data_IF_260216516671
#
_entry.id   IF_260216516671
#
_cell.length_a   1.000
_cell.length_b   1.000
_cell.length_c   1.000
_cell.angle_alpha   90.00
_cell.angle_beta   90.00
_cell.angle_gamma   90.00
#
_symmetry.space_group_name_H-M   'P 1'
#
loop_
_entity.id
_entity.type
_entity.pdbx_description
1 polymer ?
#
# COMPACT_ATOMS: atom_id res chain seq x y z
N UNK A 1 6.02 59.46 0.68
CA UNK A 1 4.73 58.56 0.68
C UNK A 1 5.99 57.46 1.13
N UNK A 2 6.25 56.82 1.90
CA UNK A 2 7.03 56.09 2.19
C UNK A 2 6.48 54.72 2.51
N UNK A 3 6.52 53.68 1.53
CA UNK A 3 5.85 52.52 1.40
C UNK A 3 6.09 51.38 2.45
N UNK A 4 5.62 51.02 3.45
CA UNK A 4 6.15 49.99 4.30
C UNK A 4 5.81 48.85 3.70
N UNK A 5 7.06 47.91 3.18
CA UNK A 5 6.13 46.79 2.74
C UNK A 5 6.43 45.54 3.99
N UNK A 6 5.21 45.03 3.87
CA UNK A 6 4.57 44.17 4.92
C UNK A 6 6.13 43.02 4.73
N UNK A 7 7.11 42.30 5.46
CA UNK A 7 7.42 41.21 5.22
C UNK A 7 6.81 40.47 5.84
N UNK A 8 6.22 39.67 5.17
CA UNK A 8 4.85 38.30 5.90
C UNK A 8 6.38 37.23 6.28
N UNK A 9 6.39 37.15 7.42
CA UNK A 9 7.02 35.83 7.89
C UNK A 9 6.56 34.77 7.63
N UNK A 10 7.24 33.91 6.73
CA UNK A 10 7.23 32.85 5.89
C UNK A 10 7.06 31.92 7.30
N UNK A 11 5.87 31.21 8.19
CA UNK A 11 6.69 30.39 9.14
C UNK A 11 6.50 29.40 8.41
N UNK A 12 7.67 28.82 8.44
CA UNK A 12 7.99 27.57 7.80
C UNK A 12 7.01 26.63 8.18
N UNK A 13 6.14 25.99 7.17
CA UNK A 13 5.15 24.79 7.79
C UNK A 13 6.09 23.73 8.55
N UNK A 14 5.76 23.02 9.40
CA UNK A 14 6.87 22.06 9.96
C UNK A 14 6.93 20.97 8.71
N UNK A 15 8.10 20.56 8.53
CA UNK A 15 8.23 20.07 7.00
C UNK A 15 8.09 18.45 7.56
N UNK A 16 6.82 17.97 7.14
CA UNK A 16 6.14 16.61 7.75
C UNK A 16 6.45 15.75 7.03
N UNK A 17 7.86 15.78 6.21
CA UNK A 17 8.11 14.92 5.00
C UNK A 17 8.51 13.01 5.55
N UNK A 18 7.59 12.59 6.55
CA UNK A 18 8.28 11.08 7.28
C UNK A 18 7.35 10.47 6.36
N UNK A 19 8.67 9.77 5.69
CA UNK A 19 7.89 8.31 4.61
C UNK A 19 6.26 7.46 5.38
N UNK A 20 5.83 7.00 4.96
CA UNK A 20 4.66 6.11 5.41
C UNK A 20 5.42 4.70 5.53
N UNK A 21 5.59 4.13 6.46
CA UNK A 21 6.09 3.06 6.80
C UNK A 21 5.00 1.86 5.72
N UNK A 22 5.60 0.54 5.83
CA UNK A 22 4.73 -0.70 5.04
C UNK A 22 3.04 -1.10 6.05
N UNK A 23 3.30 -0.74 7.29
CA UNK A 23 2.41 -0.71 7.85
C UNK A 23 1.05 0.62 7.57
N UNK A 24 1.34 1.60 7.42
CA UNK A 24 0.26 2.84 7.21
C UNK A 24 0.38 2.62 5.91
N UNK A 25 0.63 1.90 4.81
CA UNK A 25 0.38 2.20 3.34
C UNK A 25 -0.47 0.33 3.04
N UNK A 26 -0.03 -0.44 4.17
CA UNK A 26 -1.33 -1.56 4.31
C UNK A 26 -2.44 -1.53 4.59
N UNK A 27 -2.24 -0.87 5.78
CA UNK A 27 -3.81 -0.02 6.10
C UNK A 27 -4.66 0.75 5.51
N UNK A 28 -4.20 1.94 4.89
CA UNK A 28 -4.59 2.83 4.03
C UNK A 28 -5.18 2.06 2.90
N UNK A 29 -4.79 0.97 2.09
CA UNK A 29 -4.86 0.17 1.25
C UNK A 29 -5.92 -0.76 1.65
N UNK A 30 -6.61 -1.28 2.62
CA UNK A 30 -7.18 -2.48 2.99
C UNK A 30 -8.28 -1.57 3.40
N UNK A 31 -8.56 -0.07 4.28
CA UNK A 31 -9.53 0.48 4.54
C UNK A 31 -10.27 0.74 3.04
N UNK A 32 -9.56 1.31 2.24
CA UNK A 32 -10.25 1.83 1.02
C UNK A 32 -10.42 1.27 -0.26
N UNK A 33 -9.69 0.06 -0.02
CA UNK A 33 -9.88 -1.05 -1.14
C UNK A 33 -11.10 -2.01 -0.16
N UNK A 34 -10.48 -3.05 0.15
CA UNK A 34 -10.73 -4.17 0.81
C UNK A 34 -12.57 -4.08 1.93
N UNK A 35 -12.48 -2.63 2.86
CA UNK A 35 -13.02 -2.55 3.17
C UNK A 35 -14.41 -1.18 2.82
N UNK A 36 -14.03 -0.53 1.40
CA UNK A 36 -14.86 0.27 0.61
C UNK A 36 -14.98 1.38 1.27
N UNK A 37 -14.61 1.80 1.95
CA UNK A 37 -14.62 3.08 3.18
C UNK A 37 -14.26 4.55 1.94
N UNK A 38 -15.18 5.47 2.62
CA UNK A 38 -14.87 6.63 1.69
C UNK A 38 -13.57 7.49 2.91
N UNK A 39 -12.96 8.16 1.68
CA UNK A 39 -11.51 9.07 2.33
C UNK A 39 -12.15 9.72 3.60
N UNK A 40 -13.13 10.46 3.91
CA UNK A 40 -13.78 11.28 4.78
C UNK A 40 -13.77 10.17 6.09
N UNK A 41 -14.23 9.41 6.05
CA UNK A 41 -13.31 8.23 7.38
C UNK A 41 -12.60 7.68 7.29
N UNK A 42 -11.76 7.10 6.56
CA UNK A 42 -10.41 6.57 6.06
C UNK A 42 -9.65 7.47 6.90
N UNK A 43 -10.02 8.72 6.91
CA UNK A 43 -8.63 9.49 7.91
C UNK A 43 -8.89 9.59 9.22
N UNK A 44 -10.03 9.36 9.95
CA UNK A 44 -10.26 9.07 11.48
C UNK A 44 -10.05 6.92 12.14
N UNK A 45 -10.35 6.65 11.37
CA UNK A 45 -10.26 4.99 11.37
C UNK A 45 -8.56 5.09 10.84
N UNK A 46 -7.75 4.99 10.27
CA UNK A 46 -6.61 5.32 10.30
C UNK A 46 -6.01 5.73 11.31
N UNK A 47 -5.87 7.06 12.12
CA UNK A 47 -4.96 7.33 12.79
C UNK A 47 -5.90 6.38 14.12
N UNK A 48 -6.89 6.02 14.69
CA UNK A 48 -7.48 5.24 15.83
C UNK A 48 -6.68 3.95 15.29
N UNK A 49 -6.65 3.09 14.29
CA UNK A 49 -5.81 1.80 14.16
C UNK A 49 -4.31 1.91 14.53
N UNK A 50 -3.80 2.84 13.50
CA UNK A 50 -2.57 3.20 14.04
C UNK A 50 -2.10 3.27 15.09
N UNK A 51 -2.54 4.28 15.90
CA UNK A 51 -2.36 4.42 16.85
C UNK A 51 -1.95 2.92 18.15
N UNK A 52 -3.27 2.37 17.99
CA UNK A 52 -3.40 1.21 18.23
C UNK A 52 -2.50 -0.15 18.21
N UNK A 53 -1.76 -0.02 16.79
CA UNK A 53 -1.21 -0.59 16.47
C UNK A 53 0.34 -0.60 16.88
N UNK A 54 0.86 0.22 16.70
CA UNK A 54 2.03 0.91 17.39
C UNK A 54 2.35 1.65 18.69
N UNK A 55 1.27 1.56 19.43
CA UNK A 55 1.27 2.37 20.56
C UNK A 55 2.42 3.94 20.55
N UNK A 56 2.07 4.17 19.45
CA UNK A 56 3.31 5.80 19.37
C UNK A 56 2.32 6.31 18.85
N UNK A 57 2.22 7.51 19.53
CA UNK A 57 1.42 8.82 19.41
C UNK A 57 2.30 9.99 18.93
N UNK A 58 2.30 9.61 17.61
CA UNK A 58 3.25 10.39 17.04
C UNK A 58 2.33 11.91 16.24
N UNK A 59 3.01 12.97 16.60
CA UNK A 59 2.35 14.28 15.76
C UNK A 59 2.46 14.57 14.28
N UNK A 60 3.53 13.99 13.60
CA UNK A 60 3.32 13.59 12.33
C UNK A 60 2.78 12.52 12.06
N UNK A 61 2.15 11.18 12.44
CA UNK A 61 1.10 10.75 12.01
C UNK A 61 -0.55 11.47 12.29
N UNK A 62 -0.56 12.15 13.43
CA UNK A 62 -1.80 12.84 13.66
C UNK A 62 -1.94 14.16 12.49
N UNK A 63 -0.70 14.63 11.92
CA UNK A 63 -0.86 15.45 10.85
C UNK A 63 -1.01 15.06 9.79
N UNK A 64 -0.99 14.17 9.92
CA UNK A 64 -2.07 12.99 7.86
C UNK A 64 -3.30 13.40 7.46
N UNK A 65 -3.17 14.51 6.82
CA UNK A 65 -4.36 14.87 6.00
C UNK A 65 -4.95 13.61 4.73
N UNK A 66 -6.26 13.37 4.53
CA UNK A 66 -6.19 12.96 3.51
C UNK A 66 -5.96 13.24 2.10
N UNK A 67 -5.56 14.39 1.76
CA UNK A 67 -4.95 14.63 0.73
C UNK A 67 -3.63 13.41 0.65
N UNK A 68 -2.70 13.73 1.53
CA UNK A 68 -1.38 12.75 2.19
C UNK A 68 -1.83 11.39 1.72
N UNK A 69 -2.77 10.78 2.36
CA UNK A 69 -3.35 9.20 2.24
C UNK A 69 -3.88 8.95 0.71
N UNK A 70 -4.04 9.78 -0.11
CA UNK A 70 -4.87 9.90 -0.88
C UNK A 70 -3.28 9.84 -2.30
N UNK A 71 -2.01 10.59 -1.95
CA UNK A 71 -1.15 10.68 -2.81
C UNK A 71 -0.48 9.57 -2.38
N UNK A 72 -0.09 8.61 -1.21
CA UNK A 72 0.32 7.49 -0.90
C UNK A 72 -0.43 6.10 -1.88
N UNK A 73 -1.72 6.45 -1.39
CA UNK A 73 -2.42 5.08 -2.35
C UNK A 73 -2.24 5.00 -3.38
N UNK A 74 -2.14 6.51 -4.36
CA UNK A 74 -2.12 6.63 -5.85
C UNK A 74 -0.84 5.75 -6.34
N UNK A 75 0.02 6.40 -5.52
CA UNK A 75 1.33 5.78 -5.79
C UNK A 75 1.53 4.15 -5.38
N UNK A 76 0.70 3.43 -4.63
CA UNK A 76 0.87 2.31 -4.74
C UNK A 76 0.22 1.42 -5.69
N UNK A 77 -0.95 2.46 -6.47
CA UNK A 77 -1.32 1.67 -7.92
C UNK A 77 -0.59 1.43 -9.30
N UNK A 78 0.78 2.31 -8.68
CA UNK A 78 2.23 2.44 -9.93
C UNK A 78 2.72 0.89 -9.82
N UNK A 79 2.03 0.37 -8.72
CA UNK A 79 3.18 -1.30 -8.82
C UNK A 79 2.03 -2.61 -8.25
N UNK A 80 1.01 -3.11 -8.98
CA UNK A 80 0.17 -3.91 -8.67
C UNK A 80 0.78 -5.23 -9.21
N UNK A 81 0.80 -5.86 -8.28
CA UNK A 81 0.64 -7.43 -9.17
C UNK A 81 -0.36 -8.00 -10.38
N UNK A 82 0.37 -8.22 -11.38
CA UNK A 82 -0.36 -8.69 -12.46
C UNK A 82 -1.40 -10.09 -11.91
N UNK A 83 -2.10 -10.01 -11.89
CA UNK A 83 -3.49 -11.35 -11.36
C UNK A 83 -4.09 -12.00 -12.45
N UNK A 84 -4.86 -13.06 -12.29
CA UNK A 84 -5.95 -12.82 -13.20
C UNK A 84 -7.12 -13.19 -12.46
N UNK A 85 -8.58 -13.48 -12.79
CA UNK A 85 -9.77 -13.43 -11.68
C UNK A 85 -9.67 -14.59 -10.93
N UNK A 86 -8.99 -15.59 -10.76
CA UNK A 86 -9.25 -16.01 -9.46
C UNK A 86 -7.58 -15.73 -8.38
N UNK A 87 -7.08 -14.01 -8.76
CA UNK A 87 -5.92 -13.84 -7.85
C UNK A 87 -4.53 -14.68 -7.93
N UNK A 88 -4.34 -15.32 -8.95
CA UNK A 88 -3.18 -15.87 -9.23
C UNK A 88 -2.19 -14.84 -9.97
N UNK A 89 -1.06 -15.32 -9.85
CA UNK A 89 -0.44 -14.51 -10.42
C UNK A 89 0.29 -14.64 -11.49
N UNK A 90 0.40 -13.69 -12.61
CA UNK A 90 1.11 -13.90 -14.17
C UNK A 90 2.47 -13.93 -13.72
N UNK A 91 3.00 -14.91 -14.69
CA UNK A 91 4.50 -14.36 -14.30
C UNK A 91 4.85 -14.04 -16.17
N UNK A 92 6.51 -13.07 -16.52
CA UNK A 92 7.17 -13.04 -17.25
C UNK A 92 8.13 -13.07 -17.35
N UNK A 93 9.32 -13.59 -18.00
CA UNK A 93 10.59 -13.79 -18.35
C UNK A 93 10.91 -14.68 -16.73
N UNK A 94 10.35 -15.57 -16.71
CA UNK A 94 10.30 -16.12 -15.06
C UNK A 94 9.82 -15.85 -13.53
N UNK A 95 9.71 -14.30 -13.58
CA UNK A 95 9.24 -13.58 -12.53
C UNK A 95 7.69 -13.26 -12.43
N UNK A 96 7.37 -13.22 -11.34
CA UNK A 96 6.20 -12.40 -11.10
C UNK A 96 6.46 -10.83 -11.80
N UNK A 97 5.40 -10.58 -12.51
CA UNK A 97 5.39 -9.24 -12.79
C UNK A 97 4.50 -8.11 -11.99
N UNK A 98 4.36 -6.47 -12.26
CA UNK A 98 3.49 -5.75 -11.82
C UNK A 98 2.83 -5.35 -13.03
N UNK A 99 2.12 -4.57 -13.07
CA UNK A 99 1.07 -3.92 -13.81
C UNK A 99 0.87 -1.97 -13.16
N UNK A 100 1.04 -1.09 -13.62
CA UNK A 100 0.39 -0.07 -13.41
C UNK A 100 -1.06 0.43 -13.34
N UNK A 101 -2.02 0.65 -12.47
CA UNK A 101 -3.38 0.90 -12.57
C UNK A 101 -3.50 2.38 -12.68
N UNK A 102 -3.68 3.33 -14.03
CA UNK A 102 -3.78 4.05 -14.27
C UNK A 102 -5.16 4.44 -14.19
N UNK A 103 -5.37 5.93 -13.67
CA UNK A 103 -6.67 6.55 -12.80
C UNK A 103 -7.83 6.25 -13.95
N UNK A 104 -8.05 6.00 -15.47
CA UNK A 104 -9.03 5.74 -16.29
C UNK A 104 -9.62 4.34 -16.22
N UNK A 105 -8.84 3.36 -15.40
CA UNK A 105 -9.03 2.00 -15.87
C UNK A 105 -9.11 1.55 -14.23
N UNK A 106 -8.89 2.54 -13.23
CA UNK A 106 -9.55 1.89 -11.32
C UNK A 106 -10.97 2.05 -11.20
N UNK A 107 -11.84 1.73 -12.32
CA UNK A 107 -13.21 1.25 -12.31
C UNK A 107 -13.52 0.23 -12.40
N UNK A 108 -12.88 -0.63 -12.48
CA UNK A 108 -12.93 -2.57 -12.64
C UNK A 108 -12.66 -3.32 -11.94
N UNK A 109 -11.44 -3.18 -11.46
CA UNK A 109 -10.92 -4.39 -10.46
C UNK A 109 -9.69 -3.14 -9.38
N UNK A 110 -10.34 -2.56 -8.22
CA UNK A 110 -8.95 -2.54 -7.42
C UNK A 110 -8.77 -3.06 -6.74
N UNK A 111 -7.86 -4.00 -6.80
CA UNK A 111 -6.96 -4.67 -6.26
C UNK A 111 -6.73 -4.57 -4.77
N UNK A 112 -7.31 -4.99 -3.54
CA UNK A 112 -7.06 -4.86 -2.21
C UNK A 112 -5.54 -5.22 -1.47
N UNK A 113 -5.97 -5.13 -0.75
CA UNK A 113 -4.15 -5.27 0.53
C UNK A 113 -4.74 -7.04 0.24
N UNK A 114 -5.17 -7.62 0.60
CA UNK A 114 -5.46 -9.50 0.57
C UNK A 114 -5.36 -9.48 -1.10
N UNK A 115 -5.37 -9.01 -2.03
CA UNK A 115 -5.33 -9.42 -3.29
C UNK A 115 -3.87 -9.04 -3.38
N UNK A 116 -3.20 -7.97 -3.31
CA UNK A 116 -1.82 -7.78 -3.97
C UNK A 116 -1.17 -8.61 -2.85
N UNK A 117 -0.67 -8.30 -1.48
CA UNK A 117 -0.22 -8.99 -0.72
C UNK A 117 -0.39 -9.98 0.19
N UNK A 118 -1.60 -11.15 0.22
CA UNK A 118 -1.67 -12.28 0.82
C UNK A 118 -0.79 -12.87 1.71
N UNK A 119 0.63 -13.00 1.21
CA UNK A 119 1.52 -13.53 1.92
C UNK A 119 1.85 -12.84 3.30
N UNK A 120 1.84 -11.52 2.54
CA UNK A 120 2.09 -10.48 4.11
C UNK A 120 1.31 -10.02 4.94
N UNK A 121 0.30 -10.22 5.06
CA UNK A 121 -1.12 -10.38 5.80
C UNK A 121 -1.31 -11.95 6.33
N UNK A 122 -0.77 -12.94 5.56
CA UNK A 122 -1.19 -14.19 6.38
C UNK A 122 0.33 -14.57 7.16
N UNK A 123 1.42 -14.22 6.57
CA UNK A 123 2.83 -15.12 7.12
C UNK A 123 2.78 -13.59 8.40
N UNK A 124 2.61 -12.54 8.10
CA UNK A 124 2.53 -11.28 9.50
C UNK A 124 1.83 -11.49 10.29
N UNK A 125 0.50 -11.83 10.00
CA UNK A 125 -0.72 -11.88 10.83
C UNK A 125 -0.82 -11.01 11.99
N UNK A 126 0.27 -11.08 12.57
CA UNK A 126 0.04 -10.83 14.23
C UNK A 126 0.30 -8.73 14.03
N UNK A 127 1.02 -8.30 13.06
CA UNK A 127 1.31 -6.99 12.37
C UNK A 127 -0.18 -6.13 12.17
N UNK A 128 -0.99 -7.37 11.47
CA UNK A 128 -2.46 -6.83 10.85
C UNK A 128 -3.77 -7.08 11.68
N UNK A 129 -3.80 -6.71 13.13
CA UNK A 129 -5.17 -6.90 13.96
C UNK A 129 -5.98 -6.45 13.59
N UNK A 130 -5.97 -5.48 12.89
CA UNK A 130 -7.26 -4.72 12.44
C UNK A 130 -7.67 -5.55 10.63
N UNK A 131 -7.25 -6.76 10.59
CA UNK A 131 -7.94 -7.14 9.69
C UNK A 131 -8.57 -8.59 9.65
N UNK A 132 -10.39 -8.73 9.06
CA UNK A 132 -11.05 -9.53 9.44
C UNK A 132 -10.46 -10.84 9.70
N UNK A 133 -11.11 -11.77 10.15
CA UNK A 133 -10.51 -13.07 9.81
C UNK A 133 -11.11 -13.99 8.99
N UNK A 134 -11.64 -13.61 8.21
CA UNK A 134 -12.41 -14.01 6.81
C UNK A 134 -11.05 -13.81 5.86
N UNK A 135 -10.73 -12.57 5.72
CA UNK A 135 -10.19 -11.83 4.60
C UNK A 135 -8.80 -12.65 5.06
N UNK A 136 -8.40 -13.11 6.31
CA UNK A 136 -7.07 -13.12 6.70
C UNK A 136 -7.15 -14.74 6.30
N UNK A 137 -8.28 -15.51 6.28
CA UNK A 137 -8.35 -16.63 5.86
C UNK A 137 -8.60 -16.71 4.07
N UNK A 138 -8.83 -15.45 3.81
CA UNK A 138 -8.66 -15.39 2.42
C UNK A 138 -7.52 -15.14 1.48
N UNK A 139 -6.62 -14.36 2.56
CA UNK A 139 -5.03 -14.41 2.34
C UNK A 139 -4.31 -15.42 2.45
N UNK A 140 -4.44 -16.70 3.40
CA UNK A 140 -4.07 -17.92 3.25
C UNK A 140 -4.21 -18.71 2.23
N UNK A 141 -5.31 -19.12 1.72
CA UNK A 141 -5.71 -19.54 0.41
C UNK A 141 -4.57 -19.28 -0.41
N UNK A 142 -4.89 -17.64 -0.42
CA UNK A 142 -4.60 -17.10 -1.98
C UNK A 142 -2.34 -17.56 -1.61
N UNK A 143 -2.29 -17.08 -0.48
CA UNK A 143 -0.60 -17.15 0.03
C UNK A 143 -0.58 -18.86 -0.50
N UNK A 144 -1.18 -19.91 -0.11
CA UNK A 144 -0.67 -21.35 -1.08
C UNK A 144 -0.98 -21.32 -2.12
N UNK A 145 -1.76 -20.96 -2.93
CA UNK A 145 -1.89 -20.98 -4.23
C UNK A 145 -0.56 -20.25 -5.01
N UNK A 146 -0.19 -18.64 -4.41
CA UNK A 146 0.90 -18.34 -5.10
C UNK A 146 2.12 -18.58 -5.08
N UNK A 147 2.38 -19.79 -3.75
CA UNK A 147 3.37 -20.27 -3.56
C UNK A 147 3.90 -21.45 -4.28
N UNK A 148 2.46 -22.14 -4.30
CA UNK A 148 2.67 -23.06 -5.36
C UNK A 148 2.87 -23.24 -6.83
N UNK A 149 2.59 -22.07 -7.64
CA UNK A 149 3.16 -20.79 -8.66
C UNK A 149 4.26 -20.80 -8.72
N UNK A 150 5.17 -20.00 -7.89
CA UNK A 150 6.30 -19.82 -7.43
C UNK A 150 7.66 -20.89 -7.62
N UNK A 151 6.86 -22.24 -7.03
CA UNK A 151 7.80 -23.30 -6.87
C UNK A 151 7.63 -24.12 -8.25
N UNK A 152 6.42 -23.91 -9.36
CA UNK A 152 6.35 -24.59 -10.32
C UNK A 152 7.59 -23.83 -11.40
N UNK A 153 7.51 -22.32 -10.73
CA UNK A 153 8.28 -21.71 -11.84
C UNK A 153 9.77 -21.41 -11.37
N UNK A 154 10.30 -22.05 -10.67
CA UNK A 154 11.82 -22.39 -9.84
C UNK A 154 12.02 -20.86 -9.36
N UNK A 155 10.85 -19.98 -8.56
CA UNK A 155 10.93 -18.93 -7.84
C UNK A 155 10.61 -19.36 -6.26
N UNK A 156 11.89 -18.38 -5.60
CA UNK A 156 11.44 -19.26 -4.13
C UNK A 156 9.92 -18.49 -3.85
N UNK A 157 9.69 -18.71 -2.29
CA UNK A 157 8.39 -18.54 -2.02
C UNK A 157 8.35 -17.06 -1.09
N UNK A 158 7.18 -16.37 -1.46
CA UNK A 158 7.44 -14.88 -0.42
C UNK A 158 8.11 -14.88 0.74
N UNK A 159 9.32 -14.00 1.24
CA UNK A 159 9.92 -13.58 2.25
C UNK A 159 9.96 -12.20 2.07
N UNK A 160 9.46 -11.77 3.61
CA UNK A 160 10.08 -9.68 3.22
C UNK A 160 10.87 -9.29 2.32
N UNK A 161 12.21 -9.84 2.56
CA UNK A 161 13.45 -9.13 1.96
C UNK A 161 13.47 -9.76 0.60
N UNK A 162 12.81 -10.40 0.25
CA UNK A 162 13.08 -11.38 -1.28
C UNK A 162 12.57 -10.87 -2.48
N UNK A 163 11.76 -9.73 -2.78
CA UNK A 163 11.34 -8.96 -3.75
C UNK A 163 11.82 -8.93 -4.87
N UNK A 164 13.37 -8.35 -4.93
CA UNK A 164 13.91 -8.34 -6.07
C UNK A 164 14.59 -9.91 -6.52
N UNK A 165 14.33 -11.04 -5.65
CA UNK A 165 14.32 -12.25 -6.92
C UNK A 165 13.05 -12.78 -7.56
N UNK A 166 11.87 -12.37 -6.88
CA UNK A 166 10.62 -12.68 -7.62
C UNK A 166 9.86 -12.10 -8.36
N UNK A 167 10.44 -10.66 -8.38
CA UNK A 167 9.32 -9.08 -8.69
C UNK A 167 10.32 -8.69 -10.37
N UNK A 168 9.51 -8.43 -11.13
CA UNK A 168 10.00 -7.57 -12.25
C UNK A 168 9.06 -6.59 -12.23
N UNK A 169 9.72 -5.33 -11.73
CA UNK A 169 8.54 -3.69 -12.26
C UNK A 169 8.61 -3.71 -13.34
N UNK A 170 7.39 -3.32 -14.02
CA UNK A 170 7.12 -3.15 -15.21
C UNK A 170 7.26 -1.59 -15.54
N UNK A 171 6.73 -0.38 -14.53
CA UNK A 171 6.83 0.57 -14.40
C UNK A 171 8.06 1.33 -13.60
N UNK A 172 8.82 2.19 -14.80
CA UNK A 172 9.87 2.75 -14.45
C UNK A 172 9.48 4.05 -14.09
N UNK A 173 9.54 4.31 -12.89
CA UNK A 173 9.65 5.97 -12.36
C UNK A 173 10.08 6.63 -13.18
N UNK A 174 10.09 8.00 -14.17
CA UNK A 174 11.24 8.97 -14.67
C UNK A 174 11.91 9.04 -13.69
N UNK A 175 13.40 9.16 -13.64
CA UNK A 175 14.36 9.90 -13.12
C UNK A 175 14.00 11.09 -12.94
N UNK A 176 13.58 12.05 -12.67
CA UNK A 176 13.82 13.30 -12.17
C UNK A 176 15.19 13.38 -12.37
N UNK A 177 15.38 14.11 -13.41
CA UNK A 177 17.42 14.95 -13.14
C UNK A 177 17.90 15.60 -12.02
#
# INVERSE_FOLDING_TARGET
>A
MTSICHQRKAVGKPHFNKKYDAISTDLILYLVVDMGLRWESVKGIYRNIYKELTGVEDAVEKSRETQGLQGVFYRLNNFVPAVDADGRLKFKNGKEYTIPLKQREQFYSKLGLIDRYPERVYRMRHKYTYIQSSDIARAAALTGIRDAQRIANGLPVWKPNNEKERVLHTYRSHKSH
#
